data_IF_223355494133
#
_entry.id   IF_223355494133
#
_cell.length_a   1.000
_cell.length_b   1.000
_cell.length_c   1.000
_cell.angle_alpha   90.00
_cell.angle_beta   90.00
_cell.angle_gamma   90.00
#
_symmetry.space_group_name_H-M   'P 1'
#
loop_
_entity.id
_entity.type
_entity.pdbx_description
1 polymer ?
#
# COMPACT_ATOMS: atom_id res chain seq x y z
N UNK A 1 -13.50 -19.33 -15.39
CA UNK A 1 -12.91 -18.48 -15.31
C UNK A 1 -12.59 -17.63 -14.10
N UNK A 2 -11.08 -17.69 -14.14
CA UNK A 2 -10.62 -17.19 -12.35
C UNK A 2 -10.28 -15.48 -12.44
N UNK A 3 -11.16 -14.82 -11.80
CA UNK A 3 -11.48 -13.70 -11.26
C UNK A 3 -10.18 -13.08 -10.38
N UNK A 4 -9.50 -12.27 -10.71
CA UNK A 4 -8.56 -11.32 -9.81
C UNK A 4 -9.67 -10.22 -8.66
N UNK A 5 -9.08 -10.14 -7.66
CA UNK A 5 -9.51 -8.75 -6.87
C UNK A 5 -8.12 -8.22 -6.54
N UNK A 6 -7.86 -7.03 -6.64
CA UNK A 6 -6.56 -6.32 -5.85
C UNK A 6 -7.62 -5.05 -5.31
N UNK A 7 -6.98 -4.88 -3.99
CA UNK A 7 -6.90 -3.92 -3.33
C UNK A 7 -6.15 -2.90 -3.16
N UNK A 8 -6.40 -1.38 -2.77
CA UNK A 8 -5.81 -0.34 -3.69
C UNK A 8 -4.58 -0.25 -1.98
N UNK A 9 -3.47 0.31 -2.26
CA UNK A 9 -2.84 0.63 -0.97
C UNK A 9 -2.56 2.43 -0.39
N UNK A 10 -2.26 2.46 0.18
CA UNK A 10 -2.22 4.26 1.21
C UNK A 10 -2.15 5.12 0.03
N UNK A 11 -1.95 6.14 0.18
CA UNK A 11 -2.05 7.96 -0.48
C UNK A 11 -3.18 8.08 -1.43
N UNK A 12 -4.31 7.61 -1.54
CA UNK A 12 -4.78 7.75 -3.11
C UNK A 12 -6.33 8.27 -2.27
N UNK A 13 -6.59 7.92 -1.12
CA UNK A 13 -8.09 8.45 -0.63
C UNK A 13 -7.60 10.19 -0.37
N UNK A 14 -9.31 10.48 -0.66
CA UNK A 14 -9.63 12.03 -0.82
C UNK A 14 -10.56 12.19 0.30
N UNK A 15 -10.52 12.99 1.00
CA UNK A 15 -11.96 13.23 2.39
C UNK A 15 -13.45 12.97 1.38
N UNK A 16 -13.23 13.39 0.02
CA UNK A 16 -14.67 13.23 -0.79
C UNK A 16 -14.78 11.93 -1.41
N UNK A 17 -13.93 10.91 -1.26
CA UNK A 17 -14.23 9.28 -1.22
C UNK A 17 -14.81 8.86 -0.08
N UNK A 18 -14.39 9.52 1.24
CA UNK A 18 -14.76 9.33 2.70
C UNK A 18 -16.36 10.03 2.91
N UNK A 19 -16.65 10.82 2.22
CA UNK A 19 -18.28 11.54 2.11
C UNK A 19 -18.79 10.68 1.43
N UNK A 20 -18.85 9.87 0.21
CA UNK A 20 -19.28 9.31 -0.49
C UNK A 20 -19.37 8.13 0.12
N UNK A 21 -18.85 7.41 0.82
CA UNK A 21 -18.72 6.08 1.71
C UNK A 21 -20.38 6.38 2.75
N UNK A 22 -19.71 7.64 2.90
CA UNK A 22 -20.84 8.20 4.65
C UNK A 22 -22.32 8.55 4.11
N UNK A 23 -22.04 8.80 2.62
CA UNK A 23 -24.03 8.81 2.21
C UNK A 23 -24.51 7.56 2.49
N UNK A 24 -23.55 6.69 2.46
CA UNK A 24 -24.41 5.09 2.20
C UNK A 24 -24.41 3.97 3.15
N UNK A 25 -25.67 3.42 2.96
CA UNK A 25 -25.82 2.43 4.37
C UNK A 25 -24.84 1.68 4.98
N UNK A 26 -24.00 1.20 3.60
CA UNK A 26 -22.98 0.10 3.76
C UNK A 26 -21.81 1.32 5.00
N UNK A 27 -21.77 2.46 4.31
CA UNK A 27 -20.58 3.07 4.65
C UNK A 27 -20.78 3.39 6.12
N UNK A 28 -21.98 3.72 6.72
CA UNK A 28 -22.66 3.95 7.80
C UNK A 28 -22.43 2.85 9.28
N UNK A 29 -22.98 1.70 8.55
CA UNK A 29 -22.93 0.12 9.16
C UNK A 29 -21.46 -0.31 9.23
N UNK A 30 -20.25 0.47 8.55
CA UNK A 30 -18.87 0.21 9.09
C UNK A 30 -18.56 0.64 9.62
N UNK A 31 -19.09 2.24 10.03
CA UNK A 31 -18.36 2.84 11.05
C UNK A 31 -19.09 2.77 12.36
N UNK A 32 -20.57 2.02 12.41
CA UNK A 32 -21.30 1.61 13.22
C UNK A 32 -20.17 0.36 13.81
N UNK A 33 -19.50 -0.40 13.23
CA UNK A 33 -18.93 -1.56 13.28
C UNK A 33 -17.09 -1.50 14.07
N UNK A 34 -16.75 0.06 13.27
CA UNK A 34 -15.48 0.51 13.93
C UNK A 34 -15.90 0.87 15.40
N UNK A 35 -16.69 1.76 15.39
CA UNK A 35 -17.44 2.37 16.97
C UNK A 35 -17.71 0.26 18.01
N UNK A 36 -18.28 0.37 17.84
CA UNK A 36 -18.11 -1.29 18.45
C UNK A 36 -16.59 -1.76 19.15
N UNK A 37 -15.74 -1.79 18.05
CA UNK A 37 -14.32 -2.84 18.33
C UNK A 37 -13.86 -1.61 18.88
N UNK A 38 -13.04 -0.45 18.23
CA UNK A 38 -12.50 0.54 19.05
C UNK A 38 -12.60 1.95 18.56
N UNK A 39 -13.12 2.85 19.94
CA UNK A 39 -13.72 3.64 19.87
C UNK A 39 -12.52 5.02 19.52
N UNK A 40 -10.91 4.83 20.08
CA UNK A 40 -10.42 5.96 19.28
C UNK A 40 -9.96 5.66 17.68
N UNK A 41 -10.10 4.57 17.22
CA UNK A 41 -10.19 4.38 15.77
C UNK A 41 -11.50 5.25 15.02
N UNK A 42 -12.57 5.09 15.15
CA UNK A 42 -13.83 5.93 15.66
C UNK A 42 -14.03 7.33 15.69
N UNK A 43 -13.38 7.84 16.69
CA UNK A 43 -13.19 9.20 17.23
C UNK A 43 -12.28 9.89 16.24
N UNK A 44 -11.25 9.06 15.91
CA UNK A 44 -10.37 9.22 15.30
C UNK A 44 -11.20 9.37 12.95
N UNK A 45 -11.67 8.86 12.88
CA UNK A 45 -12.71 9.14 11.58
C UNK A 45 -13.44 10.23 11.95
N UNK A 46 -13.93 9.99 12.38
CA UNK A 46 -14.79 10.92 13.00
C UNK A 46 -14.21 13.19 13.09
N UNK A 47 -12.88 12.78 13.26
CA UNK A 47 -11.97 13.74 13.12
C UNK A 47 -11.40 14.31 11.82
N UNK A 48 -11.77 12.95 10.98
CA UNK A 48 -10.61 13.38 9.59
C UNK A 48 -12.11 13.67 8.88
N UNK A 49 -13.59 13.15 9.32
CA UNK A 49 -14.70 14.08 8.56
C UNK A 49 -14.85 15.38 8.59
N UNK A 50 -14.45 16.11 9.75
CA UNK A 50 -14.90 17.17 10.04
C UNK A 50 -13.38 17.96 9.98
N UNK A 51 -12.31 17.20 9.46
CA UNK A 51 -10.93 17.90 8.98
C UNK A 51 -10.34 18.25 9.71
N UNK A 52 -10.19 17.89 11.28
CA UNK A 52 -9.41 17.92 12.25
C UNK A 52 -8.23 17.38 12.62
N UNK A 53 -8.37 16.14 11.85
CA UNK A 53 -6.84 15.49 11.64
C UNK A 53 -6.29 15.38 9.97
N UNK A 54 -5.47 15.71 9.54
CA UNK A 54 -4.69 15.40 8.26
C UNK A 54 -5.12 14.07 7.75
N UNK A 55 -5.54 13.80 6.98
CA UNK A 55 -5.19 12.55 5.86
C UNK A 55 -4.44 11.87 6.27
N UNK A 56 -3.56 12.82 5.81
CA UNK A 56 -1.80 12.45 5.42
C UNK A 56 -1.37 11.59 6.86
N UNK A 57 -1.83 11.95 8.22
CA UNK A 57 -1.38 11.33 9.48
C UNK A 57 -1.60 9.89 9.40
N UNK A 58 -0.08 9.22 9.75
CA UNK A 58 -0.34 7.88 9.45
C UNK A 58 -0.91 7.09 9.86
N UNK A 59 -1.50 7.16 10.93
CA UNK A 59 -2.99 6.06 11.23
C UNK A 59 -4.38 6.63 10.60
N UNK A 60 -4.75 8.16 10.38
CA UNK A 60 -5.61 8.10 9.76
C UNK A 60 -5.69 7.84 8.33
N UNK A 61 -4.31 8.13 7.66
CA UNK A 61 -4.08 7.37 6.20
C UNK A 61 -4.30 5.64 5.85
N UNK A 62 -3.75 5.11 6.54
CA UNK A 62 -4.27 3.59 7.20
C UNK A 62 -5.85 3.12 7.37
N UNK A 63 -6.27 3.86 7.79
CA UNK A 63 -7.54 3.38 8.62
C UNK A 63 -8.38 3.88 7.56
N UNK A 64 -8.47 5.17 7.00
CA UNK A 64 -9.23 5.42 5.76
C UNK A 64 -9.25 4.84 4.62
N UNK A 65 -8.00 4.10 4.04
CA UNK A 65 -7.19 3.62 3.59
C UNK A 65 -8.39 2.00 3.58
N UNK A 66 -8.43 1.44 4.39
CA UNK A 66 -8.61 -0.04 4.96
C UNK A 66 -10.65 -0.02 4.86
N UNK A 67 -10.91 1.28 5.86
CA UNK A 67 -12.44 1.12 5.60
C UNK A 67 -13.03 1.51 4.01
N UNK A 68 -12.15 2.27 3.19
CA UNK A 68 -13.10 2.60 1.89
C UNK A 68 -12.65 1.87 1.30
N UNK A 69 -11.65 0.88 0.98
CA UNK A 69 -11.41 -0.51 0.07
C UNK A 69 -12.55 -1.83 0.34
N UNK A 70 -13.26 -1.89 1.92
CA UNK A 70 -13.95 -2.60 2.82
C UNK A 70 -15.26 -1.83 2.10
N UNK A 71 -15.56 -0.97 1.91
CA UNK A 71 -16.86 -0.25 1.50
C UNK A 71 -17.34 -0.32 -0.32
N UNK A 72 -15.82 -0.66 -0.68
CA UNK A 72 -15.74 -1.16 -2.11
C UNK A 72 -16.21 -2.83 -2.40
N UNK A 73 -15.55 -3.05 -1.48
CA UNK A 73 -15.44 -5.12 -1.58
C UNK A 73 -17.27 -5.17 -1.90
N UNK A 74 -17.23 -5.81 -2.78
CA UNK A 74 -18.50 -6.79 -2.81
C UNK A 74 -18.35 -8.21 -2.71
N UNK A 75 -19.31 -8.71 -1.59
CA UNK A 75 -19.38 -10.06 -0.79
C UNK A 75 -19.39 -11.18 -1.75
N UNK A 76 -20.57 -10.39 -2.53
CA UNK A 76 -21.06 -11.36 -3.80
C UNK A 76 -20.30 -12.19 -4.61
N UNK A 77 -19.12 -11.35 -5.06
CA UNK A 77 -18.19 -11.38 -6.33
C UNK A 77 -17.04 -12.47 -5.58
N UNK A 78 -16.86 -12.71 -4.04
CA UNK A 78 -16.36 -13.69 -3.69
C UNK A 78 -16.52 -14.86 -3.59
N UNK A 79 -15.57 -16.15 -3.84
CA UNK A 79 -16.34 -17.23 -4.37
C UNK A 79 -14.64 -17.91 -4.31
N UNK A 80 -14.94 -19.56 -4.02
CA UNK A 80 -13.89 -20.30 -4.04
C UNK A 80 -12.48 -20.27 -5.16
N UNK A 81 -11.62 -19.93 -5.19
CA UNK A 81 -10.44 -20.04 -6.17
C UNK A 81 -10.32 -18.79 -6.91
N UNK A 82 -10.83 -17.73 -6.66
CA UNK A 82 -10.16 -16.04 -6.48
C UNK A 82 -9.31 -16.17 -6.21
N UNK A 83 -8.84 -14.57 -6.88
CA UNK A 83 -7.08 -15.07 -6.95
C UNK A 83 -7.08 -13.47 -5.94
N UNK A 84 -6.64 -13.33 -4.67
CA UNK A 84 -6.50 -12.41 -4.09
C UNK A 84 -4.95 -11.64 -4.27
N UNK A 85 -5.00 -10.34 -4.47
CA UNK A 85 -3.59 -9.04 -4.40
C UNK A 85 -4.19 -7.50 -3.63
N UNK A 86 -2.77 -7.24 -3.37
CA UNK A 86 -3.23 -6.22 -3.55
C UNK A 86 -2.11 -5.03 -3.36
N UNK A 87 -2.08 -3.60 -3.70
CA UNK A 87 -0.76 -2.98 -3.27
C UNK A 87 -0.36 -2.32 -2.13
N UNK A 88 0.78 -3.19 -1.19
CA UNK A 88 1.08 -2.65 0.00
C UNK A 88 0.35 -2.67 0.46
N UNK A 89 -0.63 -1.36 2.18
CA UNK A 89 -1.56 -1.60 2.87
C UNK A 89 -2.71 -2.15 2.46
N UNK A 90 -3.15 -2.54 1.10
CA UNK A 90 -4.67 -3.45 0.39
C UNK A 90 -4.37 -4.64 1.38
N UNK A 91 -3.57 -5.22 1.32
CA UNK A 91 -2.92 -6.11 2.23
C UNK A 91 -4.14 -6.49 3.62
N UNK A 92 -4.54 -5.50 4.55
CA UNK A 92 -5.54 -5.96 5.32
C UNK A 92 -6.60 -5.55 4.57
N UNK A 93 -7.23 -5.30 3.61
CA UNK A 93 -8.75 -5.95 2.96
C UNK A 93 -8.59 -7.34 2.10
N UNK A 94 -7.61 -7.81 1.87
CA UNK A 94 -7.28 -8.99 1.50
C UNK A 94 -7.17 -10.16 2.90
N UNK A 95 -6.88 -9.81 4.02
CA UNK A 95 -7.15 -10.55 5.45
C UNK A 95 -8.57 -10.57 5.91
N UNK A 96 -9.51 -9.42 5.40
CA UNK A 96 -10.49 -9.50 5.70
C UNK A 96 -11.38 -10.27 5.04
N UNK A 97 -11.36 -9.59 3.74
CA UNK A 97 -12.20 -10.65 2.71
C UNK A 97 -11.98 -12.11 2.49
N UNK A 98 -11.25 -12.46 2.68
CA UNK A 98 -10.79 -14.00 2.67
C UNK A 98 -10.90 -14.77 3.98
N UNK A 99 -11.39 -13.84 4.85
CA UNK A 99 -11.07 -14.16 6.23
C UNK A 99 -10.70 -14.74 6.89
N UNK A 100 -8.99 -14.40 6.45
CA UNK A 100 -7.75 -14.80 7.12
C UNK A 100 -7.73 -14.11 8.34
N UNK A 101 -8.45 -13.07 8.98
CA UNK A 101 -8.54 -12.45 9.90
C UNK A 101 -9.73 -11.51 10.11
N UNK A 102 -10.03 -10.98 11.73
CA UNK A 102 -10.99 -10.27 11.77
C UNK A 102 -10.97 -9.04 12.17
N UNK A 103 -11.85 -8.18 11.47
CA UNK A 103 -12.41 -6.61 11.60
C UNK A 103 -11.80 -6.10 12.71
N UNK A 104 -11.71 -6.53 14.11
CA UNK A 104 -11.36 -6.22 15.14
C UNK A 104 -9.95 -6.04 15.15
N UNK A 105 -9.24 -7.41 15.04
CA UNK A 105 -7.92 -7.52 15.04
C UNK A 105 -7.02 -6.61 13.87
N UNK A 106 -7.65 -6.31 12.40
CA UNK A 106 -6.86 -5.68 11.72
C UNK A 106 -7.11 -3.71 12.13
N UNK A 107 -8.19 -3.75 12.77
CA UNK A 107 -8.31 -2.57 13.00
C UNK A 107 -7.27 -2.14 14.31
N UNK A 108 -7.40 -3.08 15.43
CA UNK A 108 -6.05 -3.33 16.60
C UNK A 108 -4.67 -2.85 15.79
N UNK A 109 -4.36 -3.91 14.21
CA UNK A 109 -3.01 -3.94 14.19
C UNK A 109 -2.88 -2.67 13.07
N UNK A 110 -3.82 -2.18 12.73
CA UNK A 110 -3.53 -0.88 11.77
C UNK A 110 -3.02 0.50 12.76
N UNK A 111 -3.94 0.54 14.24
CA UNK A 111 -3.25 1.29 15.12
C UNK A 111 -2.36 0.94 16.01
N UNK A 112 -1.86 0.17 16.14
CA UNK A 112 -0.29 -0.69 16.65
C UNK A 112 0.69 -0.43 15.83
N UNK A 113 0.44 -0.55 14.81
CA UNK A 113 1.33 -0.27 13.39
C UNK A 113 2.12 1.41 13.19
N UNK A 114 0.58 1.94 13.17
CA UNK A 114 0.99 3.33 12.88
C UNK A 114 1.60 3.86 14.43
N UNK A 115 1.12 3.57 15.74
CA UNK A 115 1.74 3.76 16.48
C UNK A 115 3.78 3.58 17.17
N UNK A 116 3.80 2.31 16.28
CA UNK A 116 5.37 1.81 16.27
C UNK A 116 6.29 3.11 15.43
N UNK A 117 5.38 3.03 14.19
CA UNK A 117 6.39 3.98 13.37
C UNK A 117 6.20 5.55 13.79
N UNK A 118 4.96 6.30 14.47
CA UNK A 118 5.63 7.46 15.42
C UNK A 118 6.16 7.01 16.44
N UNK A 119 6.67 6.24 16.78
CA UNK A 119 7.49 6.12 18.30
C UNK A 119 8.84 5.84 17.76
N UNK A 120 9.35 5.61 15.86
CA UNK A 120 10.32 5.22 15.51
C UNK A 120 11.03 6.77 15.69
N UNK A 121 10.47 7.70 15.18
CA UNK A 121 10.34 9.33 15.30
C UNK A 121 11.12 9.81 13.87
N UNK A 122 10.53 8.52 12.46
CA UNK A 122 11.65 8.48 11.66
C UNK A 122 10.60 10.03 10.59
N UNK A 123 11.63 10.47 9.81
CA UNK A 123 11.43 11.73 9.13
C UNK A 123 11.52 11.55 7.63
N UNK A 124 11.51 10.58 7.21
CA UNK A 124 11.65 9.99 5.62
C UNK A 124 10.11 9.81 5.37
N UNK A 125 9.94 10.52 4.11
CA UNK A 125 8.65 10.49 3.11
C UNK A 125 8.94 9.11 2.08
N UNK A 126 7.44 9.37 1.50
CA UNK A 126 7.22 8.26 0.35
C UNK A 126 7.47 9.67 -0.93
N UNK A 127 8.07 9.55 -1.94
CA UNK A 127 8.13 10.03 -3.30
C UNK A 127 8.18 9.42 -4.41
N UNK A 128 7.52 9.99 -5.34
CA UNK A 128 6.75 9.23 -6.79
C UNK A 128 8.40 9.61 -7.55
N UNK A 129 9.15 8.86 -8.14
CA UNK A 129 10.39 9.04 -8.41
C UNK A 129 10.00 8.37 -10.24
N UNK A 130 10.02 9.11 -11.29
CA UNK A 130 9.62 9.06 -12.63
C UNK A 130 10.86 8.90 -13.46
N UNK A 131 11.55 8.43 -14.06
CA UNK A 131 12.73 8.33 -14.98
C UNK A 131 13.05 7.60 -16.24
N UNK A 132 13.97 7.45 -17.38
CA UNK A 132 13.53 6.91 -18.51
C UNK A 132 13.59 5.42 -17.98
N UNK A 133 14.45 4.56 -17.12
CA UNK A 133 15.25 4.04 -16.61
C UNK A 133 15.14 3.68 -15.08
N UNK A 134 13.91 2.95 -14.32
CA UNK A 134 14.21 3.14 -13.06
C UNK A 134 15.47 1.78 -12.41
N UNK A 135 15.50 0.95 -13.47
CA UNK A 135 16.90 -0.41 -12.92
C UNK A 135 18.26 0.62 -13.29
N UNK A 136 18.59 1.24 -14.26
CA UNK A 136 19.77 1.58 -14.56
C UNK A 136 20.32 2.97 -13.79
N UNK A 137 18.73 3.95 -13.00
CA UNK A 137 18.66 5.06 -11.88
C UNK A 137 18.54 4.37 -10.83
N UNK A 138 18.38 3.22 -10.57
CA UNK A 138 18.29 2.47 -9.08
C UNK A 138 20.45 2.06 -8.89
N UNK A 139 20.91 1.35 -9.90
CA UNK A 139 22.48 1.05 -9.74
C UNK A 139 22.90 2.45 -9.78
N UNK A 140 22.97 3.81 -10.83
CA UNK A 140 24.23 4.23 -10.49
C UNK A 140 23.79 5.64 -9.52
N UNK A 141 22.55 5.96 -9.24
CA UNK A 141 22.36 7.09 -8.43
C UNK A 141 21.59 6.34 -7.06
N UNK A 142 20.91 5.49 -6.97
CA UNK A 142 20.59 5.36 -5.67
C UNK A 142 21.03 4.31 -5.04
N UNK A 143 21.41 3.47 -5.19
CA UNK A 143 22.28 2.69 -4.84
C UNK A 143 23.52 3.55 -4.10
N UNK A 144 24.35 3.81 -5.07
CA UNK A 144 25.34 4.69 -4.56
C UNK A 144 24.59 5.61 -3.13
N UNK A 145 23.81 6.18 -2.98
CA UNK A 145 22.96 7.18 -2.28
C UNK A 145 22.25 6.19 -1.16
N UNK A 146 22.39 5.25 -0.96
CA UNK A 146 21.63 4.25 -0.36
C UNK A 146 21.35 4.37 1.40
N UNK A 147 22.68 5.17 1.79
CA UNK A 147 22.18 5.83 3.42
C UNK A 147 21.55 7.22 3.26
N UNK A 148 21.01 7.75 2.12
CA UNK A 148 20.19 9.21 2.40
C UNK A 148 18.67 8.81 1.82
N UNK A 149 18.63 8.15 0.62
CA UNK A 149 17.54 7.82 -0.42
C UNK A 149 17.53 5.89 -0.56
N UNK A 150 16.42 5.54 -0.20
CA UNK A 150 16.14 4.57 -0.68
C UNK A 150 14.87 3.99 -1.61
N UNK A 151 15.11 2.72 -2.74
CA UNK A 151 14.09 2.51 -2.85
C UNK A 151 12.84 1.75 -1.99
N UNK A 152 11.69 2.11 -2.31
CA UNK A 152 11.08 1.46 -1.49
C UNK A 152 9.38 0.22 -2.55
N UNK A 153 9.27 1.26 -3.38
CA UNK A 153 8.17 0.42 -4.40
C UNK A 153 8.79 0.27 -6.11
N UNK A 154 9.05 -0.44 -6.39
CA UNK A 154 9.13 -1.07 -8.04
C UNK A 154 7.60 -0.66 -8.90
N UNK A 155 6.90 0.05 -9.04
CA UNK A 155 5.95 0.62 -9.81
C UNK A 155 5.98 -0.52 -11.36
N UNK A 156 7.06 -0.10 -11.93
CA UNK A 156 7.19 -0.52 -13.51
C UNK A 156 8.73 0.10 -13.85
N UNK A 157 9.00 -0.20 -14.93
CA UNK A 157 10.38 0.16 -15.69
C UNK A 157 10.37 1.63 -15.86
N UNK A 158 10.11 2.57 -15.56
CA UNK A 158 10.28 3.73 -15.46
C UNK A 158 9.93 4.28 -14.22
N UNK A 159 9.42 4.41 -13.93
CA UNK A 159 8.73 4.70 -12.36
C UNK A 159 8.66 3.58 -10.86
N UNK A 160 9.12 4.35 -10.32
CA UNK A 160 8.93 3.53 -8.25
C UNK A 160 8.66 4.68 -7.52
N UNK A 161 9.08 4.46 -6.13
CA UNK A 161 8.95 5.25 -5.00
C UNK A 161 10.01 5.22 -4.05
N UNK A 162 10.49 6.08 -3.72
CA UNK A 162 11.33 5.99 -3.05
C UNK A 162 11.03 6.68 -1.87
N UNK A 163 11.86 6.51 -0.63
CA UNK A 163 11.61 6.73 0.88
C UNK A 163 12.68 7.95 1.06
N UNK A 164 12.68 8.77 1.39
CA UNK A 164 14.16 10.13 2.00
C UNK A 164 13.32 11.07 2.32
N UNK A 165 14.36 12.30 3.01
CA UNK A 165 13.53 13.07 3.94
C UNK A 165 13.69 14.35 2.58
N UNK A 166 12.63 15.65 2.79
CA UNK A 166 12.38 16.69 1.87
C UNK A 166 14.18 17.09 1.28
N UNK A 167 15.21 17.09 2.62
CA UNK A 167 16.30 17.60 3.10
C UNK A 167 17.14 16.75 1.86
N UNK A 168 17.20 15.57 1.69
CA UNK A 168 17.66 14.60 0.86
C UNK A 168 17.55 14.96 -0.87
N UNK A 169 16.55 16.03 -1.11
CA UNK A 169 15.68 16.15 -2.49
C UNK A 169 17.36 16.72 -3.01
N UNK A 170 18.09 17.53 -2.61
CA UNK A 170 19.09 18.35 -3.36
C UNK A 170 20.21 17.74 -3.39
N UNK A 171 20.58 16.76 -2.56
CA UNK A 171 21.47 15.44 -2.65
C UNK A 171 21.07 14.68 -4.06
N UNK A 172 19.85 14.23 -4.25
CA UNK A 172 19.78 13.37 -4.90
C UNK A 172 19.53 13.91 -6.36
N UNK A 173 19.54 15.37 -6.53
CA UNK A 173 19.65 16.02 -7.90
C UNK A 173 21.22 16.01 -7.83
N UNK A 174 21.89 16.38 -7.39
CA UNK A 174 23.05 16.13 -7.75
C UNK A 174 24.03 15.20 -7.85
N UNK A 175 23.35 13.97 -7.39
CA UNK A 175 23.97 12.34 -7.69
C UNK A 175 23.31 12.48 -9.23
N UNK A 176 22.28 12.63 -9.72
CA UNK A 176 21.39 12.25 -10.81
C UNK A 176 22.07 13.13 -11.86
N UNK A 177 22.21 14.63 -11.83
CA UNK A 177 22.95 15.33 -13.06
C UNK A 177 24.31 15.13 -12.56
N UNK A 178 24.94 14.32 -11.97
CA UNK A 178 26.43 13.87 -12.14
C UNK A 178 26.77 12.76 -13.17
N UNK A 179 25.86 11.97 -13.10
CA UNK A 179 25.56 10.52 -13.94
C UNK A 179 24.38 10.84 -14.77
N UNK A 180 24.58 12.20 -15.36
CA UNK A 180 23.89 12.52 -16.64
C UNK A 180 22.24 12.41 -16.50
N UNK A 181 21.28 11.69 -15.50
CA UNK A 181 20.36 10.98 -15.33
C UNK A 181 18.83 12.26 -15.42
N UNK A 182 17.94 12.62 -16.45
CA UNK A 182 17.18 13.19 -16.16
C UNK A 182 15.72 12.23 -15.05
N UNK A 183 15.23 12.41 -13.72
CA UNK A 183 13.84 12.60 -13.13
C UNK A 183 13.03 13.19 -13.54
N UNK A 184 12.27 12.70 -12.65
CA UNK A 184 11.08 14.14 -11.89
C UNK A 184 10.68 12.93 -10.61
N UNK A 185 10.58 13.89 -9.53
CA UNK A 185 9.83 13.50 -8.13
C UNK A 185 8.83 14.48 -7.97
N UNK A 186 7.89 13.54 -6.99
CA UNK A 186 6.36 14.41 -6.41
C UNK A 186 6.61 13.33 -4.92
N UNK A 187 6.25 14.24 -3.97
CA UNK A 187 6.03 13.72 -2.56
C UNK A 187 3.97 13.15 -2.62
N UNK A 188 4.23 11.90 -2.03
CA UNK A 188 2.78 10.94 -2.08
C UNK A 188 2.23 11.37 -0.85
N UNK A 189 2.78 12.05 0.32
CA UNK A 189 2.11 12.47 1.70
C UNK A 189 1.68 10.88 2.33
N UNK A 190 2.68 9.87 1.98
CA UNK A 190 3.01 9.31 3.03
C UNK A 190 4.79 9.36 4.12
N UNK A 191 4.20 9.83 5.00
CA UNK A 191 4.66 10.42 6.21
C UNK A 191 5.40 8.78 6.84
N UNK A 192 5.80 8.13 5.98
CA UNK A 192 7.13 6.72 6.66
C UNK A 192 7.40 6.19 5.68
N UNK A 193 8.92 5.90 6.09
CA UNK A 193 9.32 5.05 5.20
C UNK A 193 9.25 3.51 4.44
N UNK A 194 8.26 3.33 4.47
CA UNK A 194 7.39 1.94 4.38
C UNK A 194 7.99 1.37 3.10
N UNK A 195 8.60 -0.48 3.12
CA UNK A 195 9.23 -1.20 1.99
C UNK A 195 10.81 -0.76 2.00
N UNK A 196 11.43 -0.21 3.04
CA UNK A 196 12.87 0.03 2.84
C UNK A 196 13.58 0.02 4.60
N UNK A 197 14.78 -0.42 4.23
CA UNK A 197 15.83 -0.77 5.29
C UNK A 197 15.98 0.29 6.59
N UNK A 198 15.41 1.38 6.16
CA UNK A 198 14.92 2.44 7.21
C UNK A 198 14.03 1.94 8.35
N UNK A 199 13.44 0.95 8.36
CA UNK A 199 12.88 0.24 9.26
C UNK A 199 13.72 -1.49 10.26
N UNK A 200 14.46 -1.73 9.73
CA UNK A 200 15.10 -2.86 10.34
C UNK A 200 15.38 -3.12 11.43
N UNK A 201 15.72 -1.58 12.52
CA UNK A 201 15.94 -1.58 13.49
C UNK A 201 14.54 -2.07 14.28
N UNK A 202 13.20 -1.95 13.50
CA UNK A 202 11.90 -2.24 14.25
C UNK A 202 11.18 -3.30 14.08
N UNK A 203 12.10 -4.23 13.21
CA UNK A 203 11.45 -5.43 12.56
C UNK A 203 10.96 -6.42 13.57
N UNK A 204 11.85 -7.13 14.92
CA UNK A 204 11.45 -7.76 15.89
C UNK A 204 10.38 -7.15 16.58
N UNK A 205 10.16 -5.83 16.64
CA UNK A 205 8.80 -5.25 17.02
C UNK A 205 7.22 -5.54 15.98
N UNK A 206 7.71 -5.12 14.91
CA UNK A 206 6.58 -5.94 14.17
C UNK A 206 6.28 -7.19 13.83
N UNK A 207 7.44 -7.52 13.73
CA UNK A 207 6.73 -9.33 13.96
C UNK A 207 6.01 -9.47 15.09
N UNK A 208 6.04 -9.04 16.36
CA UNK A 208 5.71 -9.23 17.69
C UNK A 208 4.17 -8.96 17.05
N UNK A 209 3.75 -7.94 16.36
CA UNK A 209 2.46 -7.22 15.77
C UNK A 209 1.89 -8.34 15.27
N UNK A 210 2.26 -9.11 14.24
CA UNK A 210 2.19 -9.50 13.10
C UNK A 210 1.57 -10.95 13.87
N UNK A 211 2.31 -11.63 14.71
CA UNK A 211 1.93 -12.82 15.31
C UNK A 211 0.33 -12.62 16.31
N UNK A 212 0.41 -11.33 17.07
CA UNK A 212 -0.83 -11.11 17.68
C UNK A 212 -2.10 -10.91 16.85
N UNK A 213 -2.08 -10.43 15.26
CA UNK A 213 -3.15 -10.13 14.48
C UNK A 213 -3.81 -11.49 14.48
N UNK A 214 -2.95 -12.67 14.53
CA UNK A 214 -3.60 -14.21 14.66
C UNK A 214 -3.97 -14.52 13.14
N UNK A 215 -3.39 -14.43 11.69
CA UNK A 215 -3.77 -14.99 10.62
C UNK A 215 -4.03 -16.12 10.27
N UNK A 216 -4.81 -16.30 9.98
CA UNK A 216 -5.08 -18.22 9.03
C UNK A 216 -5.20 -17.81 7.76
N UNK A 217 -4.53 -18.40 7.36
CA UNK A 217 -5.46 -18.46 5.74
C UNK A 217 -5.89 -19.58 5.65
N UNK A 218 -6.88 -18.99 4.49
CA UNK A 218 -7.93 -19.65 3.97
C UNK A 218 -7.68 -20.41 2.80
N UNK A 219 -7.60 -21.50 2.87
CA UNK A 219 -6.99 -22.46 1.33
C UNK A 219 -8.48 -22.49 0.21
N UNK A 220 -8.95 -21.79 0.79
CA UNK A 220 -10.47 -21.73 -0.52
C UNK A 220 -9.89 -20.45 -1.40
N UNK A 221 -9.06 -20.04 -0.93
CA UNK A 221 -8.47 -18.81 -2.10
C UNK A 221 -6.92 -19.00 -2.49
N UNK A 222 -7.06 -18.01 -4.11
CA UNK A 222 -5.28 -17.53 -4.39
C UNK A 222 -4.86 -16.55 -3.64
N UNK A 223 -3.65 -16.66 -3.53
CA UNK A 223 -2.73 -15.32 -3.29
C UNK A 223 -1.64 -15.15 -4.04
N UNK A 224 -1.58 -13.88 -4.62
CA UNK A 224 -0.26 -13.55 -5.64
C UNK A 224 0.06 -12.14 -4.22
N UNK A 225 1.33 -12.67 -4.25
CA UNK A 225 2.25 -11.56 -3.32
C UNK A 225 3.41 -11.79 -3.48
N UNK A 226 4.82 -11.43 -2.50
CA UNK A 226 6.11 -11.83 -3.07
C UNK A 226 6.11 -13.14 -1.59
N UNK A 227 5.24 -13.13 -0.74
CA UNK A 227 5.20 -14.77 0.39
C UNK A 227 4.15 -15.27 -0.33
N UNK A 228 4.36 -16.45 0.17
CA UNK A 228 3.22 -17.39 -0.05
C UNK A 228 2.13 -17.70 1.45
N UNK A 229 2.94 -16.81 2.42
CA UNK A 229 2.29 -17.04 3.70
C UNK A 229 2.03 -15.30 4.22
N UNK A 230 0.56 -15.30 4.54
CA UNK A 230 0.29 -13.67 4.48
C UNK A 230 1.08 -13.13 5.58
N UNK A 231 1.47 -13.70 6.71
CA UNK A 231 2.27 -13.13 7.73
C UNK A 231 3.66 -13.05 7.34
N UNK A 232 4.39 -13.93 6.67
CA UNK A 232 5.54 -13.33 5.82
C UNK A 232 4.95 -12.74 5.28
N UNK A 233 4.18 -12.56 4.13
CA UNK A 233 4.38 -10.78 3.43
C UNK A 233 3.98 -9.75 4.05
N UNK A 234 3.28 -10.04 5.20
CA UNK A 234 3.22 -8.29 6.06
C UNK A 234 4.61 -8.21 6.18
N UNK A 235 5.69 -8.93 7.24
CA UNK A 235 6.48 -8.54 7.82
C UNK A 235 7.70 -8.44 6.24
N UNK A 236 7.50 -8.98 5.41
CA UNK A 236 8.08 -8.93 4.29
C UNK A 236 8.27 -6.95 3.75
N UNK A 237 7.16 -7.22 3.39
CA UNK A 237 6.29 -5.66 2.98
C UNK A 237 7.05 -4.42 4.03
N UNK A 238 7.49 -4.87 5.47
CA UNK A 238 8.07 -3.81 6.35
C UNK A 238 8.92 -3.44 5.97
N UNK A 239 10.24 -3.69 5.53
CA UNK A 239 11.45 -3.20 5.53
C UNK A 239 12.41 -4.01 4.40
N UNK A 240 11.46 -4.38 3.28
CA UNK A 240 11.93 -4.97 1.93
C UNK A 240 11.47 -4.23 0.58
N UNK A 241 11.93 -4.04 -0.51
CA UNK A 241 11.32 -3.40 -1.84
C UNK A 241 9.93 -4.04 -2.40
N UNK A 242 9.23 -3.15 -2.14
CA UNK A 242 7.54 -3.85 -2.68
C UNK A 242 7.95 -3.78 -4.40
N UNK A 243 8.01 -5.33 -4.89
CA UNK A 243 7.80 -5.45 -6.00
C UNK A 243 6.33 -5.71 -6.86
N UNK A 244 5.94 -4.32 -7.18
CA UNK A 244 4.76 -4.32 -7.84
C UNK A 244 4.39 -4.88 -8.59
N UNK A 245 5.61 -4.10 -9.79
CA UNK A 245 5.35 -4.27 -11.18
C UNK A 245 5.04 -6.65 -11.12
N UNK A 246 6.15 -6.82 -10.72
CA UNK A 246 5.95 -8.50 -10.46
C UNK A 246 4.55 -9.16 -10.17
N UNK A 247 4.41 -8.64 -8.60
CA UNK A 247 3.32 -8.58 -8.60
C UNK A 247 2.14 -8.57 -9.74
N UNK A 248 1.71 -7.72 -10.20
CA UNK A 248 0.78 -7.01 -10.87
C UNK A 248 0.91 -8.01 -12.56
N UNK A 249 2.20 -8.35 -12.96
CA UNK A 249 2.56 -9.04 -14.13
C UNK A 249 1.50 -10.62 -13.74
N UNK A 250 2.70 -11.22 -12.41
CA UNK A 250 1.74 -12.22 -12.00
C UNK A 250 0.21 -12.27 -12.34
N UNK A 251 -0.39 -11.39 -11.49
CA UNK A 251 -2.08 -11.21 -11.71
C UNK A 251 -1.93 -11.02 -12.96
N UNK A 252 -1.78 -10.73 -13.87
CA UNK A 252 -2.51 -10.87 -15.37
C UNK A 252 -1.99 -12.18 -15.78
N UNK A 253 -1.34 -12.72 -15.66
CA UNK A 253 -1.03 -13.81 -16.17
C UNK A 253 -1.79 -14.99 -15.44
N UNK A 254 -2.57 -15.13 -14.35
CA UNK A 254 -3.30 -15.65 -13.63
C UNK A 254 -4.56 -15.56 -13.76
N UNK A 255 -4.94 -14.46 -14.20
CA UNK A 255 -6.34 -13.96 -13.96
C UNK A 255 -7.04 -13.43 -15.63
N UNK A 256 -8.13 -14.01 -15.83
CA UNK A 256 -9.02 -13.10 -16.89
C UNK A 256 -9.54 -11.88 -16.83
N UNK A 257 -10.03 -12.05 -15.37
CA UNK A 257 -10.75 -10.73 -14.80
C UNK A 257 -10.28 -10.08 -14.17
N UNK A 258 -9.89 -9.25 -14.07
CA UNK A 258 -9.35 -7.93 -12.33
C UNK A 258 -10.30 -7.27 -12.05
N UNK A 259 -10.78 -7.19 -10.71
CA UNK A 259 -11.85 -6.29 -10.04
C UNK A 259 -10.59 -5.51 -9.50
N UNK A 260 -10.51 -4.29 -9.67
CA UNK A 260 -9.75 -2.66 -9.43
C UNK A 260 -11.03 -2.14 -8.25
N UNK A 261 -10.53 -2.53 -6.96
CA UNK A 261 -11.11 -1.62 -6.12
C UNK A 261 -9.87 -0.48 -5.32
N UNK A 262 -9.44 0.13 -6.25
CA UNK A 262 -8.65 1.33 -6.27
C UNK A 262 -9.55 2.51 -6.27
N UNK A 263 -9.37 3.48 -5.25
CA UNK A 263 -9.95 5.07 -5.80
C UNK A 263 -9.57 5.17 -7.65
N UNK A 264 -10.34 6.04 -7.79
CA UNK A 264 -9.74 6.35 -9.54
C UNK A 264 -9.29 5.19 -10.28
N UNK A 265 -9.71 4.18 -9.66
CA UNK A 265 -9.06 3.17 -10.93
C UNK A 265 -7.83 2.66 -11.29
N UNK A 266 -6.89 2.70 -10.14
CA UNK A 266 -5.43 3.01 -10.28
C UNK A 266 -4.55 2.13 -10.91
N UNK A 267 -5.32 0.88 -10.63
CA UNK A 267 -4.81 -0.85 -11.11
C UNK A 267 -5.10 -0.88 -12.48
N UNK A 268 -6.38 -0.53 -13.27
CA UNK A 268 -6.85 -0.60 -14.14
C UNK A 268 -6.06 0.54 -15.15
N UNK A 269 -5.66 1.91 -14.66
CA UNK A 269 -5.11 2.51 -15.71
C UNK A 269 -3.31 2.05 -15.85
N UNK A 270 -2.77 1.39 -14.89
CA UNK A 270 -1.47 0.68 -15.21
C UNK A 270 -1.82 -0.52 -16.45
N UNK A 271 -2.89 -1.27 -16.16
CA UNK A 271 -3.23 -2.19 -17.06
C UNK A 271 -2.98 -1.87 -18.33
N UNK A 272 -3.38 -1.11 -18.49
CA UNK A 272 -3.92 -0.13 -19.80
C UNK A 272 -2.37 0.74 -20.23
N UNK A 273 -1.45 1.16 -19.48
CA UNK A 273 -0.42 1.86 -20.33
C UNK A 273 0.23 0.28 -20.52
N UNK A 274 0.26 -0.45 -19.63
CA UNK A 274 1.25 -2.34 -19.98
C UNK A 274 1.01 -2.58 -21.12
N UNK A 275 -0.41 -2.88 -21.53
CA UNK A 275 -0.75 -3.10 -22.82
C UNK A 275 -0.22 -2.73 -24.02
N UNK A 276 -0.08 -1.15 -23.79
CA UNK A 276 -0.33 -0.17 -25.21
C UNK A 276 1.39 -0.20 -25.05
N UNK A 277 2.24 -0.57 -24.32
CA UNK A 277 3.77 -0.74 -24.43
C UNK A 277 4.12 -2.00 -24.99
N UNK A 278 3.30 -2.96 -24.47
CA UNK A 278 3.46 -4.22 -25.20
C UNK A 278 3.23 -4.22 -26.61
N UNK A 279 2.26 -3.59 -27.12
CA UNK A 279 2.04 -2.91 -28.36
C UNK A 279 3.08 -2.12 -29.43
N UNK A 280 3.63 -1.45 -29.10
CA UNK A 280 4.73 -0.32 -29.39
C UNK A 280 5.89 -1.09 -29.52
N UNK A 281 6.19 -2.06 -28.31
CA UNK A 281 7.69 -2.55 -28.69
C UNK A 281 7.11 -3.99 -29.76
N UNK A 282 5.96 -4.45 -29.64
CA UNK A 282 6.19 -5.86 -30.50
C UNK A 282 5.80 -5.38 -32.30
#
# INVERSE_FOLDING_TARGET
MTKAIIYGGQGNIQLKHLYQMMKTKKGQKLLMELEKCDQESYELMQKILVKKVDLNDIHAAMLSNFLYNEWLTNYEEIYPNIIFSAHSAGIFNVLLASKSAEFKNIIWFIKKRSQLIKELGRTEELWLLMTENLGMFYQNVLEPSSEKVKLAIVTNEISGVVAMKEEDVRFLDENANSEGYLYKIKELGVKAPYHTSFLNDSLKRYEVLVKKLNIVKNDSYNYIFHCEDLSDELIYQWDNVFNWKGILEKVVENSREIIDLTPNKFITKQLQKMKKRERENG
#
